data_IF_939127353730
#
_entry.id   IF_939127353730
#
_cell.length_a   1.000
_cell.length_b   1.000
_cell.length_c   1.000
_cell.angle_alpha   90.00
_cell.angle_beta   90.00
_cell.angle_gamma   90.00
#
_symmetry.space_group_name_H-M   'P 1'
#
loop_
_entity.id
_entity.type
_entity.pdbx_description
1 polymer ?
#
# COMPACT_ATOMS: atom_id res chain seq x y z
N UNK A 1 -7.96 -11.23 -8.00
CA UNK A 1 -7.91 -9.90 -8.97
C UNK A 1 -6.16 -9.93 -8.20
N UNK A 2 -5.65 -9.56 -9.36
CA UNK A 2 -4.11 -9.23 -9.05
C UNK A 2 -3.88 -7.67 -9.54
N UNK A 3 -3.43 -7.19 -8.26
CA UNK A 3 -2.91 -5.47 -8.77
C UNK A 3 -1.29 -5.27 -8.95
N UNK A 4 -1.01 -4.63 -10.11
CA UNK A 4 0.17 -4.14 -10.02
C UNK A 4 0.38 -3.02 -9.38
N UNK A 5 2.09 -2.49 -8.66
CA UNK A 5 1.95 -1.37 -7.81
C UNK A 5 1.68 -0.27 -8.86
N UNK A 6 1.99 0.28 -10.05
CA UNK A 6 2.05 1.20 -11.18
C UNK A 6 0.00 1.59 -10.62
N UNK A 7 -0.19 0.92 -10.38
CA UNK A 7 -2.15 0.98 -10.38
C UNK A 7 -2.49 1.50 -9.39
N UNK A 8 -1.57 1.73 -8.24
CA UNK A 8 -1.92 2.31 -6.79
C UNK A 8 -1.65 3.80 -6.91
N UNK A 9 -2.35 4.64 -6.78
CA UNK A 9 -2.71 5.75 -5.85
C UNK A 9 -2.50 6.32 -4.78
N UNK A 10 -1.63 6.40 -4.37
CA UNK A 10 -0.71 6.56 -2.99
C UNK A 10 -1.09 8.03 -2.08
N UNK A 11 -2.62 8.50 -2.70
CA UNK A 11 -2.67 9.87 -2.02
C UNK A 11 -2.74 10.36 -0.54
N UNK A 12 -1.93 11.38 0.25
CA UNK A 12 -1.91 11.39 1.41
C UNK A 12 -0.61 11.11 1.76
N UNK A 13 0.13 10.67 0.93
CA UNK A 13 1.51 10.26 1.53
C UNK A 13 2.10 11.61 2.43
N UNK A 14 1.65 12.26 2.16
CA UNK A 14 2.79 13.46 2.91
C UNK A 14 1.97 14.09 4.58
N UNK A 15 1.22 13.66 4.32
CA UNK A 15 0.20 13.51 5.92
C UNK A 15 0.70 12.47 6.71
N UNK A 16 1.40 11.31 5.86
CA UNK A 16 1.23 10.36 7.27
C UNK A 16 2.96 10.56 8.29
N UNK A 17 3.01 10.34 8.97
CA UNK A 17 3.51 10.02 10.21
C UNK A 17 4.56 8.86 9.97
N UNK A 18 5.93 9.38 10.15
CA UNK A 18 6.87 7.69 9.53
C UNK A 18 7.36 7.41 10.79
N UNK A 19 7.72 6.41 10.85
CA UNK A 19 7.98 6.01 12.31
C UNK A 19 8.96 4.56 11.97
N UNK A 20 10.83 4.95 11.70
CA UNK A 20 11.51 4.34 10.75
C UNK A 20 11.91 2.90 11.85
N UNK A 21 11.39 2.45 12.89
CA UNK A 21 11.58 1.25 13.50
C UNK A 21 10.87 0.62 13.26
N UNK A 22 9.25 1.19 12.99
CA UNK A 22 8.39 0.14 12.61
C UNK A 22 8.36 -0.23 11.46
N UNK A 23 8.83 0.83 10.85
CA UNK A 23 8.83 0.49 8.97
C UNK A 23 9.72 -0.81 8.68
N UNK A 24 11.44 -0.83 9.38
CA UNK A 24 12.37 -1.80 9.11
C UNK A 24 11.65 -3.28 9.52
N UNK A 25 10.92 -2.66 10.71
CA UNK A 25 10.41 -4.38 11.13
C UNK A 25 9.53 -4.73 10.37
N UNK A 26 8.42 -3.87 9.78
CA UNK A 26 7.62 -4.08 8.77
C UNK A 26 8.47 -4.57 7.13
N UNK A 27 9.08 -4.06 6.86
CA UNK A 27 9.59 -4.32 5.64
C UNK A 27 10.60 -6.10 6.06
N UNK A 28 11.02 -6.25 7.12
CA UNK A 28 11.57 -7.54 7.57
C UNK A 28 10.55 -8.41 7.58
N UNK A 29 9.38 -8.87 8.02
CA UNK A 29 8.39 -9.40 7.66
C UNK A 29 7.57 -9.59 6.82
N UNK A 30 7.75 -8.71 6.02
CA UNK A 30 6.98 -8.54 4.55
C UNK A 30 8.24 -9.46 3.48
N UNK A 31 9.38 -9.73 3.97
CA UNK A 31 10.68 -9.81 3.22
C UNK A 31 10.54 -11.57 3.62
N UNK A 32 10.07 -11.81 4.72
CA UNK A 32 10.40 -13.28 5.66
C UNK A 32 8.92 -13.98 5.11
N UNK A 33 7.75 -13.03 5.47
CA UNK A 33 6.12 -14.45 4.82
C UNK A 33 5.31 -13.94 4.08
N UNK A 34 5.78 -12.89 3.13
CA UNK A 34 5.13 -11.72 2.36
C UNK A 34 3.97 -11.15 3.06
N UNK A 35 3.16 -10.77 2.16
CA UNK A 35 2.17 -9.55 2.63
C UNK A 35 0.64 -10.67 2.98
N UNK A 36 0.69 -10.85 4.37
CA UNK A 36 -0.32 -11.73 5.03
C UNK A 36 -1.89 -11.06 5.08
N UNK A 37 -1.85 -10.08 5.04
CA UNK A 37 -2.99 -9.14 5.18
C UNK A 37 -3.34 -8.30 3.57
N UNK A 38 -4.69 -8.14 3.29
CA UNK A 38 -4.33 -7.84 1.95
C UNK A 38 -4.49 -6.30 1.94
N UNK A 39 -4.44 -5.30 1.50
CA UNK A 39 -4.43 -3.68 0.70
C UNK A 39 -5.92 -3.97 0.65
N UNK A 40 -6.49 -2.90 1.24
CA UNK A 40 -7.96 -2.33 0.82
C UNK A 40 -7.74 -0.91 0.02
N UNK A 41 -8.47 -1.20 -0.87
CA UNK A 41 -8.47 -0.06 -2.43
C UNK A 41 -9.84 -0.07 -2.91
N UNK A 42 -9.94 1.20 -3.95
CA UNK A 42 -11.41 1.95 -4.24
C UNK A 42 -10.41 1.84 -5.65
N UNK A 43 -11.79 1.85 -6.56
CA UNK A 43 -11.33 2.20 -8.22
C UNK A 43 -11.76 3.65 -8.45
N UNK A 44 -10.84 4.27 -8.75
CA UNK A 44 -10.97 5.42 -9.08
C UNK A 44 -11.89 5.95 -10.62
N UNK A 45 -13.07 6.80 -10.19
CA UNK A 45 -14.21 6.78 -11.52
C UNK A 45 -13.21 7.88 -12.83
N UNK A 46 -13.51 7.18 -13.60
CA UNK A 46 -12.90 7.52 -15.20
C UNK A 46 -11.46 7.32 -15.42
N UNK A 47 -10.90 6.50 -14.77
CA UNK A 47 -9.45 5.83 -14.75
C UNK A 47 -9.61 4.10 -14.66
N UNK A 48 -9.87 3.69 -15.79
CA UNK A 48 -9.52 2.61 -15.69
C UNK A 48 -8.38 1.85 -14.91
N UNK A 49 -7.99 0.38 -14.55
CA UNK A 49 -6.55 0.05 -13.93
C UNK A 49 -6.27 1.07 -13.09
N UNK A 50 -6.71 2.19 -11.99
CA UNK A 50 -6.67 3.28 -10.93
C UNK A 50 -7.15 2.66 -9.93
N UNK A 51 -6.43 2.23 -8.83
CA UNK A 51 -7.31 1.79 -7.61
C UNK A 51 -6.33 3.05 -6.40
N UNK A 52 -6.95 3.65 -5.65
CA UNK A 52 -6.85 4.58 -4.59
C UNK A 52 -6.57 3.79 -3.30
N UNK A 53 -5.46 3.24 -2.87
CA UNK A 53 -5.62 2.44 -1.61
C UNK A 53 -6.20 3.73 -0.52
N UNK A 54 -6.88 2.82 -0.04
CA UNK A 54 -7.85 3.29 1.73
C UNK A 54 -7.13 2.67 2.99
N UNK A 55 -6.61 1.77 2.59
CA UNK A 55 -6.20 1.08 4.03
C UNK A 55 -4.68 0.33 3.70
N UNK A 56 -4.09 0.26 4.79
CA UNK A 56 -2.32 -0.57 4.10
C UNK A 56 -1.78 0.27 3.60
N UNK A 57 -1.30 1.18 3.08
CA UNK A 57 -0.87 2.22 3.39
C UNK A 57 0.82 2.19 3.68
N UNK A 58 1.59 1.36 4.61
CA UNK A 58 2.81 0.99 4.82
C UNK A 58 3.61 -0.17 4.31
N UNK A 59 2.15 -1.21 3.76
CA UNK A 59 2.84 -2.34 2.99
C UNK A 59 2.67 -2.34 1.73
N UNK A 60 2.23 -1.16 1.12
CA UNK A 60 2.39 -0.73 -0.77
C UNK A 60 3.96 0.08 -0.71
N UNK A 61 5.15 -0.92 -0.51
CA UNK A 61 6.19 -0.38 -0.86
C UNK A 61 6.87 -1.90 -1.22
#
# INVERSE_FOLDING_TARGET
>A
MRLEFHQLDQRGQHLRVQHPARQKQLLASLASSGQQTPIVVVAVANQPDRYLVIDGYKRNT
#
